data_IF_496505976566
#
_entry.id   IF_496505976566
#
_cell.length_a   1.000
_cell.length_b   1.000
_cell.length_c   1.000
_cell.angle_alpha   90.00
_cell.angle_beta   90.00
_cell.angle_gamma   90.00
#
_symmetry.space_group_name_H-M   'P 1'
#
loop_
_entity.id
_entity.type
_entity.pdbx_description
1 polymer ?
#
# COMPACT_ATOMS: atom_id res chain seq x y z
N UNK A 1 -14.64 2.20 -0.70
CA UNK A 1 -13.64 1.46 -1.01
C UNK A 1 -12.93 2.21 0.20
N UNK A 2 -11.44 1.66 0.41
CA UNK A 2 -10.38 2.11 0.68
C UNK A 2 -9.32 1.62 0.20
N UNK A 3 -8.48 2.64 -0.22
CA UNK A 3 -7.40 2.28 -0.92
C UNK A 3 -6.03 2.98 0.02
N UNK A 4 -4.96 2.37 0.44
CA UNK A 4 -4.00 2.77 0.92
C UNK A 4 -2.58 2.38 0.24
N UNK A 5 -2.66 2.75 -1.09
CA UNK A 5 -1.43 2.56 -1.80
C UNK A 5 -1.73 3.26 -2.81
N UNK A 6 -1.48 4.86 -2.99
CA UNK A 6 -1.94 5.99 -4.10
C UNK A 6 -0.16 6.92 -4.77
N UNK A 7 -0.49 7.25 -5.26
CA UNK A 7 0.55 7.99 -5.92
C UNK A 7 0.07 9.63 -6.34
N UNK A 8 1.08 10.62 -6.16
CA UNK A 8 1.06 12.02 -6.39
C UNK A 8 1.83 12.61 -6.91
N UNK A 9 2.07 13.62 -7.77
CA UNK A 9 3.24 14.98 -7.74
C UNK A 9 4.36 14.79 -6.65
N UNK A 10 4.09 14.12 -5.87
CA UNK A 10 5.08 14.04 -5.26
C UNK A 10 6.52 13.32 -5.34
N UNK A 11 6.05 12.47 -5.78
CA UNK A 11 6.99 11.06 -6.59
C UNK A 11 6.49 11.60 -8.59
N UNK A 12 5.97 10.32 -8.90
CA UNK A 12 5.60 9.73 -10.18
C UNK A 12 4.13 9.60 -10.25
N UNK A 13 3.08 9.99 -9.48
CA UNK A 13 2.11 10.07 -10.11
C UNK A 13 2.03 11.48 -10.73
N UNK A 14 0.18 11.59 -10.81
CA UNK A 14 0.42 12.95 -12.16
C UNK A 14 -0.60 14.20 -11.78
N UNK A 15 -0.87 13.82 -10.42
CA UNK A 15 -2.35 14.52 -9.36
C UNK A 15 -1.55 15.26 -8.46
N UNK A 16 -2.05 16.12 -8.00
CA UNK A 16 -1.43 17.38 -7.16
C UNK A 16 -2.67 16.25 -5.52
N UNK A 17 -1.86 16.34 -4.49
CA UNK A 17 -2.29 15.37 -3.10
C UNK A 17 -3.88 15.98 -3.34
N UNK A 18 -4.05 16.70 -3.11
CA UNK A 18 -5.51 17.61 -2.95
C UNK A 18 -6.72 17.09 -4.26
N UNK A 19 -6.06 16.83 -5.51
CA UNK A 19 -7.09 16.54 -6.62
C UNK A 19 -7.04 14.89 -6.77
N UNK A 20 -5.76 14.19 -6.29
CA UNK A 20 -6.23 12.49 -5.55
C UNK A 20 -7.22 12.45 -5.46
N UNK A 21 -7.05 13.24 -3.65
CA UNK A 21 -7.79 12.98 -2.80
C UNK A 21 -9.55 13.34 -2.97
N UNK A 22 -9.76 14.45 -3.90
CA UNK A 22 -11.05 15.14 -4.45
C UNK A 22 -11.62 13.69 -5.36
N UNK A 23 -10.78 13.19 -6.46
CA UNK A 23 -11.42 12.23 -7.09
C UNK A 23 -11.61 11.12 -6.47
N UNK A 24 -10.81 10.57 -5.93
CA UNK A 24 -11.10 8.97 -4.62
C UNK A 24 -12.24 9.29 -3.93
N UNK A 25 -12.68 10.57 -3.82
CA UNK A 25 -14.00 10.83 -2.23
C UNK A 25 -15.02 10.71 -3.91
N UNK A 26 -14.94 12.01 -5.37
CA UNK A 26 -16.35 11.71 -6.18
C UNK A 26 -16.10 10.01 -6.23
N UNK A 27 -15.43 8.97 -6.51
CA UNK A 27 -15.60 7.60 -6.85
C UNK A 27 -16.19 7.03 -5.28
N UNK A 28 -16.36 7.65 -4.48
CA UNK A 28 -16.73 6.68 -3.39
C UNK A 28 -15.99 6.58 -2.39
N UNK A 29 -14.88 6.36 -2.50
CA UNK A 29 -13.88 6.18 -0.88
C UNK A 29 -14.18 6.29 0.18
N UNK A 30 -14.10 6.17 1.15
CA UNK A 30 -14.15 6.31 2.22
C UNK A 30 -13.01 6.61 3.31
N UNK A 31 -12.01 6.08 2.72
CA UNK A 31 -10.52 6.75 2.98
C UNK A 31 -9.13 5.91 2.04
N UNK A 32 -8.26 7.06 2.28
CA UNK A 32 -7.15 6.70 1.50
C UNK A 32 -5.77 6.53 2.41
N UNK A 33 -4.52 6.30 1.91
CA UNK A 33 -3.25 6.62 1.86
C UNK A 33 -2.68 7.26 0.88
N UNK A 34 -1.93 8.36 0.78
CA UNK A 34 -1.31 8.56 -0.20
C UNK A 34 0.30 8.37 0.33
N UNK A 35 0.99 7.64 -0.71
CA UNK A 35 2.27 6.71 -0.75
C UNK A 35 3.28 6.64 -1.53
N UNK A 36 3.50 8.19 -2.14
CA UNK A 36 4.61 8.36 -3.10
C UNK A 36 5.88 8.12 -2.92
N UNK A 37 6.19 7.20 -4.11
CA UNK A 37 8.13 6.60 -3.82
C UNK A 37 8.73 7.68 -3.40
N UNK A 38 9.69 6.47 -2.49
CA UNK A 38 11.07 7.36 -1.94
C UNK A 38 11.96 6.72 -1.51
N UNK A 39 13.37 7.36 -1.98
CA UNK A 39 14.37 6.80 -1.09
C UNK A 39 15.11 7.54 -0.88
N UNK A 40 16.66 7.68 -0.14
CA UNK A 40 17.16 8.70 0.64
C UNK A 40 17.96 9.96 -0.47
N UNK A 41 17.34 9.88 -1.54
CA UNK A 41 17.40 11.54 -2.02
C UNK A 41 16.22 12.23 -1.85
N UNK A 42 14.86 11.68 -1.93
CA UNK A 42 13.50 12.34 -1.84
C UNK A 42 13.05 12.01 -0.21
N UNK A 43 13.08 11.41 0.39
CA UNK A 43 12.43 10.83 1.31
C UNK A 43 12.01 11.64 2.64
N UNK A 44 13.18 12.44 3.10
CA UNK A 44 12.83 13.52 4.11
C UNK A 44 11.84 14.77 3.57
N UNK A 45 11.70 15.00 2.11
CA UNK A 45 10.81 16.00 1.46
C UNK A 45 9.33 15.54 1.10
N UNK A 46 9.16 14.54 0.86
CA UNK A 46 8.08 13.18 0.48
C UNK A 46 7.43 13.26 1.68
N UNK A 47 7.81 12.34 2.91
CA UNK A 47 7.61 12.07 4.06
C UNK A 47 6.91 13.53 4.74
N UNK A 48 7.59 14.24 4.93
CA UNK A 48 7.18 15.70 5.49
C UNK A 48 5.83 16.74 4.99
N UNK A 49 6.25 16.37 3.55
CA UNK A 49 5.24 17.01 3.00
C UNK A 49 3.52 16.43 2.95
N UNK A 50 3.47 15.15 2.64
CA UNK A 50 2.54 14.28 2.74
C UNK A 50 1.76 14.45 3.84
N UNK A 51 2.85 14.12 5.12
CA UNK A 51 2.16 14.36 6.48
C UNK A 51 1.71 15.64 6.87
N UNK A 52 2.38 17.10 6.49
CA UNK A 52 1.92 18.10 6.93
C UNK A 52 0.38 18.73 5.93
N UNK A 53 0.71 17.88 4.62
CA UNK A 53 -1.06 18.11 3.63
C UNK A 53 -2.54 17.08 4.48
N UNK A 54 -1.72 16.01 4.73
CA UNK A 54 -3.52 15.31 5.45
C UNK A 54 -3.99 15.52 6.73
N UNK A 55 -2.68 16.33 7.51
CA UNK A 55 -2.86 16.73 8.56
C UNK A 55 -3.80 18.52 8.63
N UNK A 56 -3.53 18.86 7.49
CA UNK A 56 -4.12 20.52 7.48
C UNK A 56 -5.53 19.72 6.47
N UNK A 57 -5.29 19.05 5.94
CA UNK A 57 -6.93 18.41 4.92
C UNK A 57 -7.82 17.82 5.83
N UNK A 58 -7.55 17.21 6.98
CA UNK A 58 -8.51 16.59 8.30
C UNK A 58 -8.92 17.15 9.03
N UNK A 59 -8.56 18.53 9.27
CA UNK A 59 -8.57 20.02 10.21
C UNK A 59 -9.96 20.37 9.14
N UNK A 60 -10.16 20.17 7.81
CA UNK A 60 -11.35 20.79 6.83
C UNK A 60 -12.63 19.73 6.40
N UNK A 61 -11.79 18.40 6.67
CA UNK A 61 -12.76 17.29 5.31
C UNK A 61 -12.94 15.96 6.60
N UNK A 62 -13.84 15.90 6.51
CA UNK A 62 -14.32 14.08 7.26
C UNK A 62 -13.77 12.95 6.75
N UNK A 63 -13.17 13.10 5.19
CA UNK A 63 -12.54 12.03 4.02
C UNK A 63 -11.30 11.46 5.10
N UNK A 64 -11.14 10.17 5.33
CA UNK A 64 -10.26 9.72 6.17
C UNK A 64 -8.65 9.86 5.27
N UNK A 65 -8.42 10.51 4.81
CA UNK A 65 -6.56 10.26 4.68
C UNK A 65 -5.59 10.49 5.33
N UNK A 66 -4.79 9.48 5.17
CA UNK A 66 -3.58 9.10 6.15
C UNK A 66 -2.59 9.34 5.37
N UNK A 67 -1.19 10.06 6.13
CA UNK A 67 0.34 9.84 5.42
C UNK A 67 0.68 8.73 5.13
N UNK A 68 1.44 8.36 4.68
CA UNK A 68 2.23 7.10 3.94
C UNK A 68 3.25 7.54 3.20
N UNK A 69 4.30 6.24 2.84
CA UNK A 69 5.29 6.60 2.25
C UNK A 69 5.29 5.05 1.37
N UNK A 70 6.08 4.70 0.19
CA UNK A 70 5.92 3.67 -0.46
C UNK A 70 7.96 3.64 -0.48
N UNK A 71 8.51 2.44 0.19
CA UNK A 71 9.83 2.36 -0.42
C UNK A 71 10.17 1.69 -0.99
N UNK A 72 10.63 2.29 -2.30
CA UNK A 72 11.10 2.12 -3.38
C UNK A 72 12.25 1.73 -4.30
N UNK A 73 12.99 0.84 -4.40
CA UNK A 73 14.11 0.54 -5.60
C UNK A 73 15.43 0.80 -4.99
N UNK A 74 14.92 0.66 -3.22
CA UNK A 74 16.17 1.02 -2.19
C UNK A 74 16.82 -0.44 -2.22
N UNK A 75 18.34 -0.16 -1.82
CA UNK A 75 19.16 -1.51 -1.14
C UNK A 75 18.04 -2.11 0.04
N UNK A 76 18.25 -3.57 -0.24
CA UNK A 76 17.61 -4.26 0.96
C UNK A 76 17.78 -4.03 2.58
N UNK A 77 19.33 -3.95 2.63
CA UNK A 77 19.94 -3.23 4.16
C UNK A 77 19.01 -2.31 4.13
N UNK A 78 18.64 -1.37 3.64
CA UNK A 78 18.38 0.15 4.40
C UNK A 78 16.94 0.17 4.13
N UNK A 79 16.10 -0.94 4.32
CA UNK A 79 14.42 -0.47 4.42
C UNK A 79 13.93 -1.00 6.01
N UNK A 80 14.86 -1.17 7.03
CA UNK A 80 14.51 -1.20 8.05
C UNK A 80 14.95 0.16 8.90
N UNK A 81 16.07 1.00 8.44
CA UNK A 81 15.90 1.86 8.69
C UNK A 81 15.42 3.28 8.25
N UNK A 82 15.23 2.81 7.06
CA UNK A 82 13.79 4.10 6.44
C UNK A 82 12.76 4.31 6.65
N UNK A 83 12.00 2.57 7.24
CA UNK A 83 10.89 2.45 7.33
C UNK A 83 10.80 2.96 8.99
N UNK A 84 11.86 2.82 9.76
CA UNK A 84 11.96 3.84 10.88
C UNK A 84 12.19 5.25 11.27
N UNK A 85 12.74 5.59 10.15
CA UNK A 85 12.76 6.70 10.18
C UNK A 85 11.46 7.69 9.01
N UNK A 86 11.20 6.85 8.92
CA UNK A 86 9.70 7.50 8.18
C UNK A 86 8.87 7.50 9.46
N UNK A 87 8.53 6.90 10.13
CA UNK A 87 7.55 7.23 11.16
C UNK A 87 7.62 8.33 12.00
N UNK A 88 9.51 8.01 12.20
CA UNK A 88 9.80 9.24 13.48
C UNK A 88 9.11 10.53 12.33
N UNK A 89 9.19 10.81 11.00
CA UNK A 89 9.04 11.79 10.31
C UNK A 89 7.36 12.12 10.10
N UNK A 90 6.36 11.02 11.17
CA UNK A 90 4.98 11.34 11.22
C UNK A 90 4.12 10.21 10.14
N UNK A 91 4.98 9.80 9.09
CA UNK A 91 4.49 8.56 8.29
C UNK A 91 3.60 7.78 8.82
N UNK A 92 2.30 7.43 8.74
CA UNK A 92 1.36 6.49 9.56
C UNK A 92 1.34 5.38 8.88
N UNK A 93 1.68 4.82 7.60
CA UNK A 93 1.79 4.08 6.89
C UNK A 93 3.29 3.68 6.25
N UNK A 94 3.73 2.36 6.40
CA UNK A 94 4.80 2.51 5.66
C UNK A 94 4.52 1.20 4.22
N UNK A 95 4.33 0.94 3.31
CA UNK A 95 4.43 0.20 2.36
C UNK A 95 6.62 -0.04 1.27
N UNK A 96 6.15 -0.90 1.38
CA UNK A 96 7.64 -1.30 0.27
C UNK A 96 7.26 -2.46 -1.00
N UNK A 97 7.99 -1.29 -1.99
CA UNK A 97 8.14 -1.87 -3.39
C UNK A 97 8.10 -3.27 -3.44
N UNK A 98 7.58 -4.44 -3.11
CA UNK A 98 7.52 -5.77 -3.63
C UNK A 98 8.62 -5.83 -5.12
N UNK A 99 8.99 -7.55 -4.80
CA UNK A 99 9.92 -7.75 -5.88
C UNK A 99 8.85 -8.18 -6.72
N UNK A 100 8.15 -7.58 -7.60
CA UNK A 100 7.41 -7.24 -8.86
C UNK A 100 8.16 -8.01 -10.12
N UNK A 101 7.18 -8.97 -11.30
CA UNK A 101 7.71 -9.32 -11.96
C UNK A 101 8.03 -8.58 -13.40
N UNK A 102 7.62 -7.40 -13.36
CA UNK A 102 7.90 -6.75 -14.53
C UNK A 102 8.64 -5.25 -14.31
N UNK A 103 9.42 -5.45 -13.01
CA UNK A 103 10.53 -4.26 -12.19
C UNK A 103 11.68 -4.79 -11.97
N UNK A 104 12.85 -4.41 -12.03
CA UNK A 104 14.32 -4.62 -11.81
C UNK A 104 14.37 -4.57 -10.12
N UNK A 105 13.42 -4.73 -9.45
CA UNK A 105 13.30 -4.68 -7.97
C UNK A 105 14.49 -5.51 -7.16
N UNK A 106 15.49 -4.46 -6.01
CA UNK A 106 16.38 -5.95 -6.16
C UNK A 106 15.91 -7.06 -5.34
N UNK A 107 17.04 -7.90 -5.18
CA UNK A 107 16.65 -9.29 -4.36
C UNK A 107 16.92 -9.40 -2.92
N UNK A 108 15.69 -10.13 -2.45
CA UNK A 108 16.00 -9.90 -0.95
C UNK A 108 14.92 -8.45 -0.45
N UNK A 109 14.39 -7.89 -1.25
CA UNK A 109 13.26 -6.78 -0.81
C UNK A 109 12.24 -6.99 -0.27
N UNK A 110 11.75 -8.01 -0.46
CA UNK A 110 10.56 -8.97 -0.04
C UNK A 110 10.77 -9.06 1.99
N UNK A 111 12.02 -10.19 1.68
CA UNK A 111 12.47 -10.74 3.20
C UNK A 111 13.08 -9.28 3.96
N UNK A 112 13.72 -8.41 3.13
CA UNK A 112 13.93 -7.44 4.28
C UNK A 112 12.62 -6.47 4.89
N UNK A 113 11.75 -6.36 3.95
CA UNK A 113 10.54 -5.57 3.96
C UNK A 113 10.07 -6.42 5.22
N UNK A 114 9.54 -7.62 5.31
CA UNK A 114 8.95 -8.30 6.34
C UNK A 114 9.65 -8.42 7.70
N UNK A 115 11.28 -8.24 8.01
CA UNK A 115 11.73 -8.09 8.75
C UNK A 115 11.83 -6.66 9.43
N UNK A 116 11.44 -5.72 8.55
CA UNK A 116 11.67 -3.97 9.06
C UNK A 116 10.20 -3.85 9.39
N UNK A 117 9.09 -4.95 9.74
CA UNK A 117 7.91 -4.90 9.93
C UNK A 117 7.14 -3.44 9.61
N UNK A 118 7.20 -3.61 8.29
CA UNK A 118 6.35 -2.82 7.12
C UNK A 118 5.04 -2.67 7.72
N UNK A 119 4.09 -1.98 7.19
CA UNK A 119 2.71 -2.15 7.29
C UNK A 119 1.86 -3.11 6.11
N UNK A 120 2.81 -2.67 5.07
CA UNK A 120 2.40 -3.49 3.31
C UNK A 120 3.41 -3.81 2.63
N UNK A 121 3.22 -5.04 2.20
CA UNK A 121 3.78 -5.89 1.20
C UNK A 121 3.54 -5.75 0.09
N UNK A 122 3.74 -4.38 -0.66
CA UNK A 122 2.87 -4.36 -2.23
C UNK A 122 3.85 -5.23 -3.73
N UNK A 123 2.92 -5.49 -4.55
CA UNK A 123 2.77 -6.01 -4.82
C UNK A 123 4.16 -7.50 -4.87
N UNK A 124 4.16 -8.40 -4.35
CA UNK A 124 5.13 -8.70 -3.90
C UNK A 124 5.80 -9.80 -5.04
N UNK A 125 5.04 -10.41 -6.03
CA UNK A 125 6.01 -10.81 -7.08
C UNK A 125 5.21 -12.36 -6.75
N UNK A 126 6.32 -13.37 -6.86
CA UNK A 126 6.25 -14.30 -6.94
C UNK A 126 6.90 -14.64 -5.17
N UNK A 127 6.42 -14.16 -4.58
CA UNK A 127 6.71 -14.56 -3.13
C UNK A 127 6.55 -16.07 -2.69
N UNK A 128 7.42 -16.06 -1.77
CA UNK A 128 7.81 -17.40 -1.61
C UNK A 128 6.66 -18.10 -0.12
N UNK A 129 6.63 -19.28 0.56
CA UNK A 129 5.95 -19.65 1.62
C UNK A 129 6.52 -19.28 2.65
N UNK A 130 7.53 -19.00 2.75
CA UNK A 130 8.55 -19.22 4.11
C UNK A 130 8.08 -17.43 4.19
N UNK A 131 8.15 -16.44 3.36
CA UNK A 131 7.85 -14.99 3.18
C UNK A 131 6.44 -14.61 3.45
N UNK A 132 5.40 -15.31 2.83
CA UNK A 132 4.03 -15.38 3.86
C UNK A 132 3.85 -15.69 4.66
N UNK A 133 4.58 -16.76 5.57
CA UNK A 133 4.44 -17.35 6.89
C UNK A 133 5.38 -15.83 7.50
N UNK A 134 5.96 -15.26 7.40
CA UNK A 134 6.64 -13.93 7.95
C UNK A 134 5.60 -13.13 8.01
N UNK A 135 5.23 -12.66 6.78
CA UNK A 135 4.63 -11.66 6.40
C UNK A 135 3.22 -12.46 7.53
N UNK A 136 2.30 -13.02 7.77
CA UNK A 136 1.54 -13.54 8.93
C UNK A 136 1.89 -13.05 10.19
N UNK A 137 2.93 -13.79 10.72
CA UNK A 137 3.64 -13.92 11.85
C UNK A 137 3.14 -12.46 12.60
N UNK A 138 4.52 -11.74 11.55
CA UNK A 138 4.91 -9.97 11.93
C UNK A 138 3.03 -8.99 11.29
N UNK A 139 2.17 -9.89 11.06
CA UNK A 139 1.23 -8.98 11.11
C UNK A 139 1.23 -7.69 9.67
N UNK A 140 1.71 -8.26 8.79
CA UNK A 140 2.02 -7.25 7.85
C UNK A 140 0.78 -7.86 6.69
N UNK A 141 0.87 -7.49 5.78
CA UNK A 141 -0.72 -7.31 5.18
C UNK A 141 -0.19 -7.80 3.45
N UNK A 142 -0.17 -8.83 2.73
CA UNK A 142 0.47 -8.91 1.09
C UNK A 142 -0.74 -8.34 0.42
N UNK A 143 -0.34 -7.58 -0.59
CA UNK A 143 -1.01 -6.80 -1.57
C UNK A 143 -1.47 -7.95 -2.53
N UNK A 144 -3.03 -7.62 -2.90
CA UNK A 144 -3.71 -7.75 -4.40
C UNK A 144 -3.08 -6.32 -5.00
N UNK A 145 -2.33 -6.49 -6.08
CA UNK A 145 -2.62 -5.00 -6.81
C UNK A 145 -3.29 -5.05 -8.03
N UNK A 146 -4.41 -3.87 -8.12
CA UNK A 146 -4.87 -3.65 -9.08
C UNK A 146 -3.73 -2.85 -10.54
N UNK A 147 -2.59 -2.92 -10.47
CA UNK A 147 -1.86 -1.69 -11.42
C UNK A 147 -1.77 -3.08 -12.27
N UNK A 148 -1.38 -2.54 -13.78
CA UNK A 148 -1.18 -2.80 -14.34
C UNK A 148 0.29 -3.66 -14.85
N UNK A 149 0.52 -5.09 -15.04
CA UNK A 149 1.69 -5.70 -15.10
C UNK A 149 2.04 -6.53 -13.69
N UNK A 150 1.61 -5.35 -11.88
CA UNK A 150 1.87 -6.09 -11.16
C UNK A 150 0.82 -7.32 -10.35
N UNK A 151 -0.31 -6.56 -11.62
CA UNK A 151 -1.29 -7.88 -11.00
C UNK A 151 -1.68 -9.09 -11.60
N UNK A 152 -0.30 -9.50 -12.51
CA UNK A 152 -0.12 -10.63 -12.87
C UNK A 152 0.30 -11.73 -12.16
N UNK A 153 0.69 -11.79 -10.71
CA UNK A 153 0.94 -12.37 -10.09
C UNK A 153 -0.15 -12.71 -8.23
N UNK A 154 -0.82 -11.90 -8.56
CA UNK A 154 -1.83 -11.72 -7.79
C UNK A 154 -2.44 -13.15 -7.44
N UNK A 155 -3.05 -14.53 -8.73
CA UNK A 155 -3.25 -15.31 -8.08
C UNK A 155 -2.33 -16.09 -7.72
N UNK A 156 -1.23 -16.06 -7.71
CA UNK A 156 0.23 -16.49 -6.33
C UNK A 156 -0.39 -16.13 -5.10
N UNK A 157 0.16 -14.85 -4.99
CA UNK A 157 -0.22 -14.04 -4.07
C UNK A 157 -1.38 -14.76 -2.77
N UNK A 158 -2.33 -14.67 -3.79
CA UNK A 158 -3.78 -14.54 -3.01
C UNK A 158 -3.95 -16.57 -2.84
N UNK A 159 -3.27 -17.69 -3.27
CA UNK A 159 -3.65 -18.74 -3.00
C UNK A 159 -2.72 -18.87 -1.67
N UNK A 160 -1.49 -18.40 -1.70
CA UNK A 160 -0.47 -18.64 -0.76
C UNK A 160 -0.60 -18.27 0.23
N UNK A 161 -1.16 -16.77 0.60
CA UNK A 161 -1.94 -16.11 1.63
C UNK A 161 -2.66 -17.19 1.96
N UNK A 162 -4.07 -17.36 1.31
CA UNK A 162 -4.81 -18.71 1.91
C UNK A 162 -4.87 -19.51 2.45
N UNK A 163 -3.65 -19.95 1.87
CA UNK A 163 -2.85 -21.70 2.29
C UNK A 163 -2.32 -21.27 3.84
N UNK A 164 -1.92 -20.33 4.02
CA UNK A 164 -1.16 -20.26 4.93
C UNK A 164 -1.73 -19.33 5.99
N UNK A 165 -2.62 -18.33 5.92
CA UNK A 165 -3.33 -17.32 6.55
C UNK A 165 -2.82 -16.87 7.26
N UNK A 166 -2.08 -15.83 6.15
CA UNK A 166 -1.70 -14.44 5.80
C UNK A 166 -2.69 -13.38 5.15
N UNK A 167 -2.69 -12.21 6.27
CA UNK A 167 -3.75 -10.94 5.77
C UNK A 167 -3.22 -10.19 4.07
N UNK A 168 -4.80 -10.14 3.14
CA UNK A 168 -4.55 -9.58 2.24
C UNK A 168 -5.32 -8.21 2.21
N UNK A 169 -4.40 -6.93 1.15
CA UNK A 169 -5.32 -6.23 1.30
C UNK A 169 -5.17 -5.82 -0.41
N UNK A 170 -6.29 -4.80 -0.60
CA UNK A 170 -6.46 -4.70 -2.26
C UNK A 170 -6.40 -3.63 -2.55
N UNK A 171 -5.31 -2.66 -3.38
CA UNK A 171 -5.33 -1.21 -3.02
C UNK A 171 -4.80 -1.23 -5.33
N UNK A 172 -5.13 0.21 -5.55
CA UNK A 172 -5.13 0.75 -6.59
C UNK A 172 -3.56 0.55 -7.27
N UNK A 173 -2.41 1.08 -6.49
CA UNK A 173 -1.11 1.57 -6.94
C UNK A 173 -1.69 2.67 -7.70
N UNK A 174 -2.49 3.65 -7.43
CA UNK A 174 -2.95 4.88 -8.61
C UNK A 174 -1.65 6.00 -8.52
N UNK A 175 -1.44 5.59 -9.80
CA UNK A 175 -0.82 6.85 -10.42
C UNK A 175 -1.06 8.24 -11.38
N UNK A 176 -2.35 7.60 -11.94
CA UNK A 176 -3.32 8.47 -12.47
C UNK A 176 -4.69 7.99 -12.07
N UNK A 177 -5.53 9.13 -12.47
CA UNK A 177 -7.34 9.45 -12.56
C UNK A 177 -7.82 7.97 -12.82
N UNK A 178 -7.26 7.25 -14.05
CA UNK A 178 -7.47 6.21 -14.33
C UNK A 178 -7.72 5.00 -13.78
N UNK A 179 -6.53 4.57 -12.84
CA UNK A 179 -6.07 3.86 -12.25
C UNK A 179 -6.99 3.83 -10.72
N UNK A 180 -7.73 4.67 -10.38
CA UNK A 180 -8.46 4.83 -9.34
C UNK A 180 -9.73 3.98 -9.49
N UNK A 181 -10.23 2.76 -8.60
CA UNK A 181 -10.90 1.73 -8.41
C UNK A 181 -12.45 2.17 -8.43
N UNK A 182 -13.51 1.95 -8.77
CA UNK A 182 -14.79 1.51 -8.10
C UNK A 182 -14.99 0.11 -7.17
N UNK A 183 -16.01 0.34 -6.60
CA UNK A 183 -15.67 -0.58 -5.30
C UNK A 183 -15.83 -2.23 -6.47
N UNK A 184 -17.10 -2.15 -7.19
CA UNK A 184 -17.20 -3.27 -8.00
C UNK A 184 -16.02 -3.54 -9.17
N UNK A 185 -15.38 -2.19 -9.41
CA UNK A 185 -13.94 -3.18 -10.54
C UNK A 185 -13.35 -3.67 -9.11
N UNK A 186 -12.95 -3.15 -8.00
CA UNK A 186 -11.56 -4.54 -7.03
C UNK A 186 -12.50 -5.10 -6.95
N UNK A 187 -13.64 -5.32 -6.84
CA UNK A 187 -14.34 -7.00 -6.45
C UNK A 187 -14.34 -7.78 -7.52
N UNK A 188 -14.44 -7.60 -8.77
CA UNK A 188 -13.97 -8.23 -9.96
C UNK A 188 -12.66 -8.57 -10.19
N UNK A 189 -11.31 -7.82 -9.54
CA UNK A 189 -9.95 -8.30 -9.31
C UNK A 189 -9.93 -9.25 -8.21
N UNK A 190 -10.32 -9.00 -6.59
CA UNK A 190 -10.66 -9.80 -5.72
C UNK A 190 -10.97 -11.40 -6.36
N UNK A 191 -11.85 -11.50 -7.24
CA UNK A 191 -12.13 -12.63 -7.81
C UNK A 191 -11.40 -13.15 -9.11
N UNK A 192 -10.99 -12.21 -10.32
CA UNK A 192 -9.92 -13.03 -10.96
C UNK A 192 -8.55 -13.25 -10.17
N UNK A 193 -8.75 -12.64 -9.03
CA UNK A 193 -6.81 -13.13 -8.75
C UNK A 193 -7.66 -14.78 -7.84
N UNK A 194 -8.43 -15.37 -7.27
CA UNK A 194 -9.13 -16.67 -7.42
C UNK A 194 -9.85 -16.44 -5.99
N UNK A 195 -9.70 -15.66 -5.79
CA UNK A 195 -10.74 -15.04 -3.92
C UNK A 195 -11.95 -14.98 -3.93
N UNK A 196 -12.72 -15.03 -3.23
CA UNK A 196 -14.08 -15.20 -3.17
C UNK A 196 -14.61 -14.23 -2.49
N UNK A 197 -16.25 -14.31 -2.26
CA UNK A 197 -17.07 -13.16 -1.29
C UNK A 197 -16.44 -12.80 -0.02
N UNK A 198 -16.19 -13.95 0.79
CA UNK A 198 -16.03 -13.83 2.25
C UNK A 198 -14.51 -13.47 2.24
N UNK A 199 -13.27 -13.84 1.03
CA UNK A 199 -12.09 -13.07 1.26
C UNK A 199 -12.43 -11.39 0.84
N UNK A 200 -13.16 -11.35 0.36
CA UNK A 200 -13.45 -9.87 -0.24
C UNK A 200 -13.51 -8.69 1.16
N UNK A 201 -15.19 -9.80 1.44
CA UNK A 201 -15.48 -8.91 3.20
C UNK A 201 -14.19 -9.12 3.62
N UNK A 202 -12.78 -9.84 3.74
CA UNK A 202 -12.00 -10.06 5.36
C UNK A 202 -11.07 -8.80 4.37
N UNK A 203 -10.64 -8.90 3.26
CA UNK A 203 -10.01 -7.35 2.20
C UNK A 203 -10.80 -6.08 2.93
N UNK A 204 -11.53 -5.74 2.78
CA UNK A 204 -12.30 -4.91 3.06
C UNK A 204 -12.10 -4.38 4.06
N UNK A 205 -12.25 -5.43 5.13
CA UNK A 205 -12.17 -5.00 6.55
C UNK A 205 -10.46 -4.92 7.30
N UNK A 206 -9.61 -5.58 6.53
CA UNK A 206 -8.54 -5.65 7.03
C UNK A 206 -8.25 -3.97 6.32
N UNK A 207 -8.45 -3.42 5.32
CA UNK A 207 -8.08 -2.09 4.91
C UNK A 207 -8.69 -1.32 6.12
N UNK A 208 -9.89 -1.52 6.07
CA UNK A 208 -10.60 -0.69 7.58
C UNK A 208 -10.01 -0.56 8.67
N UNK A 209 -9.29 -1.77 8.98
CA UNK A 209 -9.00 -1.74 10.40
C UNK A 209 -7.38 -1.52 10.22
N UNK A 210 -6.82 -1.55 8.79
CA UNK A 210 -5.48 -0.50 8.87
C UNK A 210 -5.67 0.96 9.07
N UNK A 211 -6.40 1.50 8.43
CA UNK A 211 -6.68 3.32 8.29
C UNK A 211 -7.19 3.01 9.69
N UNK A 212 -7.56 2.61 10.13
CA UNK A 212 -8.62 2.71 11.75
C UNK A 212 -7.56 2.80 12.62
N UNK A 213 -6.56 1.79 12.76
CA UNK A 213 -5.45 1.87 13.86
C UNK A 213 -4.48 2.98 13.44
N UNK A 214 -3.84 3.02 12.15
CA UNK A 214 -3.23 4.32 12.50
C UNK A 214 -3.63 5.55 12.17
N UNK A 215 -5.04 6.11 12.03
CA UNK A 215 -6.00 7.47 12.65
C UNK A 215 -5.80 7.26 14.32
N UNK A 216 -5.40 6.29 15.25
CA UNK A 216 -5.92 6.32 16.79
C UNK A 216 -4.24 6.11 17.34
N UNK A 217 -3.31 6.08 16.23
CA UNK A 217 -1.88 6.62 16.83
C UNK A 217 -1.60 7.59 16.90
N UNK A 218 -1.58 7.92 18.40
CA UNK A 218 -1.22 9.17 18.73
C UNK A 218 0.56 9.69 18.61
#
# INVERSE_FOLDING_TARGET
MIDLHTHSLLSDGVLLPAELVQRARAKGYKGMAITDHADQSNFDWVVTRIVGFCEEFRKKSDFLVIPGVELTHIPPETIDYLAREARKLGAGLVVVHGETIVEPVPLGTNKAALEAGVDILAHPGLISPEEVFRAKENGIMLEISARQGHCLTNGHVARLAKEIGASLILNSDAHGPEDLLEIQQAQRIARGAGLNDDDWEEIKKNAFTLLKTILERK
#
